data_IF_268699551920
#
_entry.id   IF_268699551920
#
_cell.length_a   1.000
_cell.length_b   1.000
_cell.length_c   1.000
_cell.angle_alpha   90.00
_cell.angle_beta   90.00
_cell.angle_gamma   90.00
#
_symmetry.space_group_name_H-M   'P 1'
#
loop_
_entity.id
_entity.type
_entity.pdbx_description
1 polymer ?
#
# COMPACT_ATOMS: atom_id res chain seq x y z
N UNK A 1 -6.59 9.00 -2.76
CA UNK A 1 -5.09 10.06 -3.41
C UNK A 1 -5.24 10.36 -4.93
N UNK A 2 -5.29 9.60 -5.86
CA UNK A 2 -5.33 9.71 -7.23
C UNK A 2 -6.64 10.21 -7.88
N UNK A 3 -7.62 9.83 -7.60
CA UNK A 3 -9.45 10.00 -8.32
C UNK A 3 -9.97 11.62 -7.47
N UNK A 4 -9.52 11.23 -5.67
CA UNK A 4 -10.22 12.65 -5.60
C UNK A 4 -9.56 13.59 -5.52
N UNK A 5 -7.80 13.76 -5.43
CA UNK A 5 -7.00 14.67 -5.42
C UNK A 5 -6.21 14.70 -6.71
N UNK A 6 -6.00 13.84 -7.75
CA UNK A 6 -5.59 13.76 -8.99
C UNK A 6 -4.05 13.77 -8.74
N UNK A 7 -3.70 13.22 -7.41
CA UNK A 7 -2.14 13.10 -7.39
C UNK A 7 -1.63 11.67 -7.16
N UNK A 8 -0.79 11.70 -8.65
CA UNK A 8 -0.11 10.13 -9.34
C UNK A 8 0.77 10.07 -8.93
N UNK A 9 1.80 10.95 -9.14
CA UNK A 9 3.28 10.70 -9.11
C UNK A 9 4.03 11.27 -7.84
N UNK A 10 3.34 12.00 -7.35
CA UNK A 10 4.03 12.79 -5.89
C UNK A 10 4.47 11.79 -4.76
N UNK A 11 3.64 10.70 -4.24
CA UNK A 11 4.20 9.73 -3.63
C UNK A 11 5.32 8.99 -3.95
N UNK A 12 5.34 8.36 -4.90
CA UNK A 12 6.14 7.79 -5.45
C UNK A 12 7.54 8.47 -5.88
N UNK A 13 7.58 9.54 -6.20
CA UNK A 13 8.50 10.73 -6.38
C UNK A 13 9.55 10.89 -5.00
N UNK A 14 8.35 10.92 -4.12
CA UNK A 14 8.73 11.36 -2.42
C UNK A 14 9.72 10.33 -1.74
N UNK A 15 9.23 8.99 -2.06
CA UNK A 15 10.14 7.99 -1.80
C UNK A 15 11.12 7.57 -2.40
N UNK A 16 11.10 7.89 -3.77
CA UNK A 16 12.88 7.40 -4.32
C UNK A 16 13.36 8.23 -4.06
N UNK A 17 12.97 9.79 -3.87
CA UNK A 17 13.61 10.90 -3.50
C UNK A 17 14.69 10.50 -2.06
N UNK A 18 13.75 9.88 -1.20
CA UNK A 18 14.28 9.39 0.12
C UNK A 18 14.98 7.93 0.10
N UNK A 19 15.46 7.23 -0.70
CA UNK A 19 16.33 6.47 -0.87
C UNK A 19 15.57 4.69 -1.41
N UNK A 20 14.24 5.13 -1.17
CA UNK A 20 13.19 3.54 -1.57
C UNK A 20 13.39 2.89 -3.15
N UNK A 21 13.74 2.15 -3.56
CA UNK A 21 13.16 1.30 -4.60
C UNK A 21 11.52 1.29 -4.75
N UNK A 22 11.45 2.10 -5.61
CA UNK A 22 9.47 2.16 -5.55
C UNK A 22 9.13 1.56 -7.23
N UNK A 23 8.54 0.00 -6.91
CA UNK A 23 7.84 -0.43 -8.07
C UNK A 23 6.66 -0.09 -8.52
N UNK A 24 5.86 0.03 -9.52
CA UNK A 24 4.66 0.54 -10.44
C UNK A 24 4.09 -1.08 -10.44
N UNK A 25 2.79 -1.20 -9.91
CA UNK A 25 2.42 -2.56 -10.05
C UNK A 25 0.88 -2.68 -11.17
N UNK A 26 0.48 -3.39 -11.83
CA UNK A 26 -0.11 -3.61 -12.74
C UNK A 26 -1.07 -3.16 -12.15
N UNK A 27 -2.29 -2.17 -13.20
CA UNK A 27 -3.41 -1.61 -12.69
C UNK A 27 -3.41 -1.06 -11.43
N UNK A 28 -2.34 -0.16 -11.03
CA UNK A 28 -2.17 0.57 -9.89
C UNK A 28 -3.36 1.58 -9.44
N UNK A 29 -3.64 2.37 -10.46
CA UNK A 29 -4.70 2.86 -10.49
C UNK A 29 -6.21 2.57 -9.87
N UNK A 30 -6.39 1.07 -10.41
CA UNK A 30 -7.70 0.75 -9.75
C UNK A 30 -7.72 0.67 -7.87
N UNK A 31 -8.98 0.54 -7.93
CA UNK A 31 -9.10 1.41 -6.48
C UNK A 31 -8.87 -0.23 -5.48
N UNK A 32 -8.62 -0.07 -4.17
CA UNK A 32 -8.63 -1.47 -3.55
C UNK A 32 -9.63 -1.95 -2.92
N UNK A 33 -10.83 -1.19 -3.42
CA UNK A 33 -12.31 -1.53 -2.76
C UNK A 33 -12.59 -1.29 -1.71
N UNK A 34 -12.13 -0.61 -0.78
CA UNK A 34 -12.52 -0.26 0.66
C UNK A 34 -13.58 1.11 0.94
N UNK A 35 -14.02 1.64 0.18
CA UNK A 35 -14.67 3.25 -0.45
C UNK A 35 -16.23 3.01 0.31
N UNK A 36 -16.07 3.33 1.65
CA UNK A 36 -17.19 3.23 2.78
C UNK A 36 -18.27 2.84 2.55
N UNK A 37 -19.48 3.58 2.54
CA UNK A 37 -20.67 2.77 2.37
C UNK A 37 -20.61 1.72 1.17
N UNK A 38 -20.26 2.24 -0.25
CA UNK A 38 -20.07 1.50 -1.30
C UNK A 38 -19.24 0.13 -1.24
N UNK A 39 -18.68 -0.38 0.04
CA UNK A 39 -17.69 -1.11 0.14
C UNK A 39 -18.84 -2.46 0.71
N UNK A 40 -19.81 -1.11 1.65
CA UNK A 40 -20.77 -2.61 2.70
C UNK A 40 -22.09 -2.74 1.14
N UNK A 41 -22.50 -1.80 0.70
CA UNK A 41 -23.85 -1.75 -0.56
C UNK A 41 -23.19 -2.67 -1.55
N UNK A 42 -21.70 -3.01 -2.02
CA UNK A 42 -21.37 -3.61 -3.00
C UNK A 42 -19.86 -5.00 -2.66
N UNK A 43 -20.36 -5.79 -1.75
CA UNK A 43 -19.54 -6.33 -1.10
C UNK A 43 -18.76 -7.44 -2.08
N UNK A 44 -19.53 -7.75 -3.24
CA UNK A 44 -18.96 -8.87 -4.18
C UNK A 44 -18.02 -7.87 -5.36
N UNK A 45 -18.26 -6.34 -5.58
CA UNK A 45 -17.05 -5.69 -6.33
C UNK A 45 -16.22 -5.41 -5.73
N UNK A 46 -16.30 -4.83 -4.30
CA UNK A 46 -15.07 -5.05 -3.26
C UNK A 46 -14.19 -6.02 -3.17
N UNK A 47 -14.83 -6.65 -3.02
CA UNK A 47 -14.29 -8.47 -2.54
C UNK A 47 -13.36 -8.54 -4.06
N UNK A 48 -13.79 -8.25 -5.38
CA UNK A 48 -13.12 -8.89 -6.32
C UNK A 48 -11.98 -7.49 -6.73
N UNK A 49 -12.47 -6.61 -6.53
CA UNK A 49 -11.52 -5.39 -6.70
C UNK A 49 -10.25 -5.66 -5.62
N UNK A 50 -10.41 -6.05 -4.65
CA UNK A 50 -9.37 -6.15 -3.39
C UNK A 50 -8.46 -7.33 -3.74
N UNK A 51 -8.94 -8.32 -4.39
CA UNK A 51 -8.19 -10.16 -4.64
C UNK A 51 -7.57 -9.62 -6.28
N UNK A 52 -8.22 -8.41 -7.29
CA UNK A 52 -7.37 -8.43 -8.08
C UNK A 52 -6.01 -7.15 -7.96
N UNK A 53 -6.47 -6.42 -6.98
CA UNK A 53 -5.24 -5.60 -6.77
C UNK A 53 -4.39 -6.64 -5.96
N UNK A 54 -4.17 -7.36 -4.92
CA UNK A 54 -3.36 -8.14 -4.33
C UNK A 54 -2.74 -9.33 -5.20
N UNK A 55 -3.17 -9.77 -5.92
CA UNK A 55 -2.87 -10.64 -6.89
C UNK A 55 -1.67 -9.44 -7.76
N UNK A 56 -2.15 -7.98 -8.20
CA UNK A 56 -1.01 -7.37 -8.98
C UNK A 56 0.25 -7.23 -7.97
N UNK A 57 0.02 -7.02 -6.76
CA UNK A 57 1.11 -6.55 -6.07
C UNK A 57 1.73 -7.51 -5.60
N UNK A 58 1.56 -9.00 -5.60
CA UNK A 58 2.60 -9.99 -5.37
C UNK A 58 3.22 -10.51 -6.32
N UNK A 59 2.71 -10.52 -7.23
CA UNK A 59 3.65 -10.37 -8.59
C UNK A 59 4.58 -9.86 -8.74
N UNK A 60 4.40 -8.50 -8.66
CA UNK A 60 5.60 -7.70 -8.07
C UNK A 60 6.93 -8.03 -7.10
N UNK A 61 6.43 -8.86 -6.08
CA UNK A 61 7.28 -9.07 -4.98
C UNK A 61 7.44 -8.06 -4.59
N UNK A 62 7.09 -7.28 -3.62
CA UNK A 62 7.72 -6.03 -2.90
C UNK A 62 7.73 -6.93 -1.66
N UNK A 63 9.15 -5.69 -0.73
CA UNK A 63 9.36 -6.08 0.46
C UNK A 63 8.53 -5.99 1.37
N UNK A 64 7.77 -4.53 1.21
CA UNK A 64 6.47 -3.89 1.94
C UNK A 64 5.68 -2.88 0.71
N UNK A 65 4.63 -2.89 1.33
CA UNK A 65 3.14 -1.89 0.57
C UNK A 65 3.50 -0.86 1.23
N UNK A 66 3.83 0.78 0.50
CA UNK A 66 3.07 1.38 1.28
C UNK A 66 1.61 2.65 0.63
N UNK A 67 0.99 2.91 1.32
CA UNK A 67 0.01 3.39 1.19
C UNK A 67 -0.55 4.66 2.49
N UNK A 68 -0.94 5.63 1.95
CA UNK A 68 -1.62 7.03 2.25
C UNK A 68 -3.03 7.15 2.70
N UNK A 69 -3.97 5.90 2.61
CA UNK A 69 -5.12 6.35 2.67
C UNK A 69 -5.43 4.99 3.77
N UNK A 70 -6.06 4.93 5.15
CA UNK A 70 -6.31 4.16 6.26
C UNK A 70 -7.14 2.93 5.75
N UNK A 71 -8.44 3.09 4.97
CA UNK A 71 -9.27 2.51 4.12
C UNK A 71 -8.73 1.58 3.14
N UNK A 72 -7.53 1.66 1.97
CA UNK A 72 -6.91 0.92 1.54
C UNK A 72 -5.80 0.11 2.31
N UNK A 73 -5.15 0.49 3.19
CA UNK A 73 -3.99 0.02 4.04
C UNK A 73 -4.92 -1.29 4.71
N UNK A 74 -6.24 -1.14 5.62
CA UNK A 74 -6.93 -2.11 6.44
C UNK A 74 -7.44 -3.27 5.37
N UNK A 75 -7.97 -2.81 3.89
CA UNK A 75 -8.34 -3.35 2.84
C UNK A 75 -7.50 -4.63 2.25
N UNK A 76 -6.09 -3.91 1.86
CA UNK A 76 -5.31 -4.64 1.63
C UNK A 76 -5.00 -5.65 2.22
N UNK A 77 -4.70 -5.06 3.76
CA UNK A 77 -3.84 -6.28 4.85
C UNK A 77 -4.44 -7.04 4.97
N UNK A 78 -5.93 -7.02 4.83
CA UNK A 78 -7.14 -8.12 4.98
C UNK A 78 -6.83 -9.60 4.18
N UNK A 79 -5.69 -9.13 2.97
CA UNK A 79 -5.52 -10.03 2.07
C UNK A 79 -4.36 -10.54 1.65
N UNK A 80 -2.97 -9.97 2.22
CA UNK A 80 -2.06 -10.64 1.87
C UNK A 80 -1.11 -10.77 3.07
N UNK A 81 -0.03 -11.10 3.29
CA UNK A 81 1.05 -11.18 4.89
C UNK A 81 2.21 -9.80 4.27
N UNK A 82 2.01 -9.38 3.28
CA UNK A 82 3.23 -8.67 3.03
C UNK A 82 3.16 -7.09 4.03
N UNK A 83 3.95 -7.12 4.66
CA UNK A 83 3.96 -6.01 5.21
C UNK A 83 3.43 -4.61 4.55
N UNK A 84 2.69 -3.78 5.32
CA UNK A 84 1.95 -2.42 4.63
C UNK A 84 2.22 -1.50 5.91
N UNK A 85 2.66 -0.11 5.38
CA UNK A 85 3.02 1.21 5.88
C UNK A 85 2.23 2.27 5.27
N UNK A 86 2.08 2.78 6.31
CA UNK A 86 2.06 4.88 5.97
C UNK A 86 2.79 4.94 5.35
N UNK A 87 2.62 6.02 4.34
CA UNK A 87 4.15 6.67 3.22
C UNK A 87 4.27 7.64 4.26
N UNK A 88 3.99 8.34 5.09
CA UNK A 88 4.80 9.24 5.81
C UNK A 88 5.55 8.58 7.24
N UNK A 89 5.37 6.52 6.99
CA UNK A 89 6.45 6.37 8.29
C UNK A 89 6.99 5.98 7.78
N UNK A 90 7.26 5.72 6.51
CA UNK A 90 8.70 6.06 5.51
C UNK A 90 9.80 7.09 5.33
N UNK A 91 8.75 8.00 5.22
CA UNK A 91 9.62 9.18 5.14
C UNK A 91 10.10 9.53 6.55
N UNK A 92 9.69 9.48 7.54
CA UNK A 92 9.88 10.23 8.86
C UNK A 92 11.08 9.31 9.16
N UNK A 93 11.02 7.47 8.64
CA UNK A 93 11.91 7.09 9.15
C UNK A 93 13.68 7.35 8.12
N UNK A 94 13.18 7.35 7.18
CA UNK A 94 14.41 7.84 6.00
C UNK A 94 15.16 9.26 6.49
N UNK A 95 14.02 10.36 7.34
CA UNK A 95 14.82 11.46 7.56
C UNK A 95 15.15 11.14 9.56
N UNK A 96 15.43 10.20 9.74
CA UNK A 96 15.97 10.09 10.89
C UNK A 96 15.13 9.77 12.38
N UNK A 97 13.92 9.21 11.89
CA UNK A 97 12.86 8.52 12.89
C UNK A 97 13.13 7.49 13.19
N UNK A 98 11.90 6.80 14.07
CA UNK A 98 12.14 5.74 14.11
C UNK A 98 11.71 4.68 13.01
N UNK A 99 11.89 3.61 12.83
CA UNK A 99 11.79 2.51 11.77
C UNK A 99 10.20 1.77 12.03
N UNK A 100 9.34 1.71 11.12
CA UNK A 100 7.98 1.52 11.77
C UNK A 100 7.69 -0.51 12.20
N UNK A 101 6.98 -0.27 12.55
CA UNK A 101 7.12 -2.15 13.33
C UNK A 101 7.02 -2.96 12.48
N UNK A 102 5.90 -2.46 11.57
CA UNK A 102 5.94 -3.58 10.30
C UNK A 102 7.09 -3.79 9.42
N UNK A 103 7.84 -2.72 9.37
CA UNK A 103 9.34 -2.84 8.75
C UNK A 103 10.57 -3.92 9.88
N UNK A 104 10.21 -3.60 10.98
CA UNK A 104 11.07 -4.54 11.56
C UNK A 104 10.57 -5.83 11.80
N UNK A 105 9.75 -6.54 11.32
CA UNK A 105 9.27 -7.54 11.21
C UNK A 105 9.49 -8.36 9.89
N UNK A 106 9.80 -7.38 8.92
CA UNK A 106 10.68 -8.19 7.85
C UNK A 106 11.99 -8.61 8.26
N UNK A 107 12.89 -8.38 8.83
CA UNK A 107 13.95 -8.80 9.52
C UNK A 107 13.89 -9.98 10.51
N UNK A 108 12.60 -10.51 11.13
CA UNK A 108 12.72 -11.30 11.77
C UNK A 108 11.52 -12.80 11.38
N UNK A 109 11.10 -12.62 10.25
CA UNK A 109 10.49 -14.04 9.19
C UNK A 109 11.53 -14.13 8.74
N UNK A 110 12.21 -13.96 8.85
CA UNK A 110 13.97 -14.37 7.51
C UNK A 110 14.55 -15.66 7.98
N UNK A 111 14.10 -15.93 9.26
CA UNK A 111 15.19 -16.74 10.20
C UNK A 111 13.97 -17.84 11.14
#
# INVERSE_FOLDING_TARGET
MQHGQKITALPKTLLANAGFTVSDIPEGHLCCGSAGTYNILQPEIAGKLKARKIANIERVAPDLIAAGNIGCITQIASGTGIPIVHTVQLLNWAYGGNMPEAVGNIGTSAA
#
